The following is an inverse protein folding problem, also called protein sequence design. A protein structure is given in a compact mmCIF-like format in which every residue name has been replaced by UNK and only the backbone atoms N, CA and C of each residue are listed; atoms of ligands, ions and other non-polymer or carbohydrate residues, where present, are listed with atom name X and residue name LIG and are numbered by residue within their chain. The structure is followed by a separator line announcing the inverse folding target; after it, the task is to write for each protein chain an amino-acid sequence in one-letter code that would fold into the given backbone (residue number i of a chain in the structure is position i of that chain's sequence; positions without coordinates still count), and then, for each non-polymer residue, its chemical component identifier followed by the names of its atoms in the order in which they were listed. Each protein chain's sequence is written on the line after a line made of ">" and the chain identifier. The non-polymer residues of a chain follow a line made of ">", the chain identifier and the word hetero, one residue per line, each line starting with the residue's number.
data_IF_435450542150
#
_entry.id   IF_435450542150
#
_cell.length_a   1.000
_cell.length_b   1.000
_cell.length_c   1.000
_cell.angle_alpha   90.00
_cell.angle_beta   90.00
_cell.angle_gamma   90.00
#
_symmetry.space_group_name_H-M   'P 1'
#
loop_
_entity.id
_entity.type
_entity.pdbx_description
1 polymer ?
#
# COMPACT_ATOMS: atom_id res chain seq x y z
N UNK A 1 -21.11 -15.77 -49.53
CA UNK A 1 -21.07 -14.63 -50.70
C UNK A 1 -22.30 -13.93 -50.99
N UNK A 2 -22.38 -12.69 -51.55
CA UNK A 2 -23.18 -11.33 -50.73
C UNK A 2 -22.71 -10.50 -49.95
N UNK A 3 -22.29 -9.47 -50.24
CA UNK A 3 -22.52 -8.16 -50.47
C UNK A 3 -22.95 -7.46 -49.43
N UNK A 4 -22.35 -6.36 -48.62
CA UNK A 4 -21.61 -5.05 -48.56
C UNK A 4 -22.75 -3.91 -49.06
N UNK A 5 -23.01 -3.26 -47.78
CA UNK A 5 -22.20 -1.66 -48.28
C UNK A 5 -22.30 -0.67 -47.38
N UNK A 6 -20.93 0.03 -47.83
CA UNK A 6 -20.50 0.74 -46.54
C UNK A 6 -20.94 2.17 -46.57
N UNK A 7 -21.28 2.95 -45.66
CA UNK A 7 -21.33 4.74 -45.66
C UNK A 7 -20.84 5.12 -44.45
N UNK A 8 -19.52 6.33 -44.96
CA UNK A 8 -19.47 6.65 -43.77
C UNK A 8 -19.57 8.01 -43.42
N UNK A 9 -19.54 8.52 -41.94
CA UNK A 9 -19.75 10.27 -42.00
C UNK A 9 -18.89 10.88 -41.10
N UNK A 10 -18.21 11.19 -41.68
CA UNK A 10 -16.71 12.17 -40.59
C UNK A 10 -17.31 13.30 -40.15
N UNK A 11 -16.76 14.04 -38.93
CA UNK A 11 -16.43 15.38 -38.25
C UNK A 11 -15.89 14.74 -37.38
N UNK A 12 -14.38 15.51 -36.83
CA UNK A 12 -13.69 16.55 -37.47
C UNK A 12 -13.76 18.13 -36.79
N UNK A 13 -12.92 18.31 -35.94
CA UNK A 13 -12.30 19.61 -35.25
C UNK A 13 -12.53 20.05 -33.92
N UNK A 14 -12.40 20.10 -32.75
CA UNK A 14 -11.54 21.29 -32.64
C UNK A 14 -10.26 21.15 -31.28
N UNK A 15 -8.95 22.13 -31.70
CA UNK A 15 -7.62 21.84 -31.36
C UNK A 15 -7.77 22.61 -30.28
N UNK A 16 -6.70 22.25 -29.17
CA UNK A 16 -6.65 23.19 -28.15
C UNK A 16 -4.92 23.46 -27.68
N UNK A 17 -4.12 24.01 -28.18
CA UNK A 17 -2.73 24.25 -28.02
C UNK A 17 -2.43 24.99 -26.85
N UNK A 18 -2.18 24.39 -25.68
CA UNK A 18 -2.07 25.20 -23.97
C UNK A 18 0.32 25.42 -24.75
N UNK A 19 0.39 26.44 -25.14
CA UNK A 19 2.08 26.87 -25.33
C UNK A 19 2.19 27.50 -24.29
N UNK A 20 3.07 26.93 -22.92
CA UNK A 20 3.81 27.96 -22.41
C UNK A 20 5.32 27.78 -22.17
N UNK A 21 6.29 28.64 -23.07
CA UNK A 21 7.69 27.92 -22.58
C UNK A 21 8.25 29.42 -21.29
N UNK A 22 9.47 28.30 -20.67
CA UNK A 22 10.11 29.01 -19.90
C UNK A 22 11.42 27.85 -20.39
N UNK A 23 12.53 28.48 -20.78
CA UNK A 23 13.95 28.21 -20.81
C UNK A 23 14.76 28.66 -20.07
N UNK A 24 15.73 27.94 -19.61
CA UNK A 24 17.34 28.22 -19.23
C UNK A 24 17.54 27.40 -17.63
N UNK A 25 18.34 26.75 -18.31
CA UNK A 25 20.06 26.36 -18.43
C UNK A 25 20.43 26.57 -16.91
N UNK A 26 21.68 25.64 -16.73
CA UNK A 26 22.30 24.72 -17.16
C UNK A 26 23.16 24.92 -15.37
N UNK A 27 24.18 23.73 -15.08
CA UNK A 27 25.43 23.60 -14.38
C UNK A 27 25.70 24.52 -13.79
N UNK A 28 26.56 24.22 -12.40
CA UNK A 28 27.78 23.34 -12.33
C UNK A 28 28.32 22.64 -11.20
N UNK A 29 29.22 22.04 -11.17
CA UNK A 29 29.70 21.08 -10.81
C UNK A 29 30.07 21.41 -9.28
N UNK A 30 30.68 20.58 -8.34
CA UNK A 30 31.70 20.68 -7.49
C UNK A 30 31.59 19.28 -6.58
N UNK A 31 32.57 18.53 -7.03
CA UNK A 31 33.12 17.05 -6.11
C UNK A 31 33.26 17.58 -4.62
N UNK A 32 32.68 16.47 -3.82
CA UNK A 32 33.85 16.56 -2.81
C UNK A 32 33.64 14.68 -2.30
N UNK A 33 34.85 14.28 -2.37
CA UNK A 33 35.26 13.22 -1.82
C UNK A 33 35.22 12.81 -0.18
N UNK A 34 34.08 11.63 0.04
CA UNK A 34 34.74 11.12 1.20
C UNK A 34 34.17 10.05 1.58
N UNK A 35 35.36 9.56 1.39
CA UNK A 35 35.54 8.01 1.57
C UNK A 35 35.02 7.94 3.33
N UNK A 36 33.76 7.04 3.95
CA UNK A 36 34.04 6.17 5.33
C UNK A 36 32.94 5.03 4.97
N UNK A 37 33.60 3.87 4.90
CA UNK A 37 33.29 2.95 5.91
C UNK A 37 31.63 2.20 6.13
N UNK A 38 31.74 1.16 5.17
CA UNK A 38 30.67 0.59 5.79
C UNK A 38 30.40 0.04 7.02
N UNK A 39 29.07 0.64 7.25
CA UNK A 39 27.95 0.37 8.84
C UNK A 39 26.41 -0.19 7.77
N UNK A 40 26.92 -1.47 7.60
CA UNK A 40 24.96 -2.13 7.54
C UNK A 40 24.53 -1.38 9.05
N UNK A 41 24.10 -0.13 9.02
CA UNK A 41 22.97 0.33 10.11
C UNK A 41 21.82 -0.40 9.90
N UNK A 42 21.35 -1.31 10.57
CA UNK A 42 20.16 -1.13 10.91
C UNK A 42 19.85 -0.72 11.60
N UNK A 43 19.66 0.45 11.64
CA UNK A 43 18.78 1.52 12.43
C UNK A 43 17.51 1.60 11.59
N UNK A 44 16.52 0.86 12.48
CA UNK A 44 15.14 0.91 12.40
C UNK A 44 14.75 2.14 12.53
N UNK A 45 14.20 3.02 11.30
CA UNK A 45 14.08 4.34 11.58
C UNK A 45 12.69 4.06 12.07
N UNK A 46 12.51 5.00 13.36
CA UNK A 46 11.65 5.09 14.40
C UNK A 46 10.01 5.73 13.43
N UNK A 47 9.49 4.72 13.09
CA UNK A 47 8.37 5.71 12.40
C UNK A 47 7.14 6.70 13.53
N UNK A 48 7.55 8.14 12.90
CA UNK A 48 7.03 9.29 13.81
C UNK A 48 5.44 8.93 13.81
N UNK A 49 4.65 9.67 15.01
CA UNK A 49 3.70 10.06 15.23
C UNK A 49 3.05 11.03 13.22
N UNK A 50 2.02 10.63 13.40
CA UNK A 50 0.93 11.00 11.89
C UNK A 50 -0.15 9.94 11.52
N UNK A 51 -0.16 10.64 9.83
CA UNK A 51 -1.25 10.03 9.52
C UNK A 51 -0.87 9.42 7.47
N UNK A 52 -0.41 8.18 7.74
CA UNK A 52 0.51 7.52 6.79
C UNK A 52 -1.32 6.95 5.23
N UNK A 53 -0.96 6.74 4.39
CA UNK A 53 -1.60 6.30 3.52
C UNK A 53 -1.09 5.66 2.31
N UNK A 54 -1.45 4.38 1.99
CA UNK A 54 -0.47 3.38 1.03
C UNK A 54 -1.67 2.98 0.41
N UNK A 55 -1.09 2.64 -1.00
CA UNK A 55 -1.49 2.08 -2.16
C UNK A 55 -0.86 0.68 -2.49
N UNK A 56 -1.74 -0.55 -3.33
CA UNK A 56 -1.09 -1.88 -4.01
C UNK A 56 -2.39 -1.17 -5.15
N UNK A 57 -2.09 -1.51 -6.45
CA UNK A 57 -2.56 -2.17 -7.66
C UNK A 57 -2.03 -2.86 -8.27
N UNK A 58 -2.50 -3.88 -8.39
CA UNK A 58 -1.90 -5.33 -9.23
C UNK A 58 -3.48 -5.22 -10.37
N UNK A 59 -2.71 -4.98 -11.61
CA UNK A 59 -3.68 -4.83 -12.42
C UNK A 59 -4.93 -3.96 -11.99
N UNK A 60 -6.27 -4.65 -12.14
CA UNK A 60 -7.66 -3.68 -11.35
C UNK A 60 -7.79 -3.80 -9.90
N UNK A 61 -7.22 -4.93 -9.49
CA UNK A 61 -6.72 -5.06 -8.00
C UNK A 61 -6.61 -4.13 -7.29
N UNK A 62 -7.04 -3.45 -6.25
CA UNK A 62 -6.58 -2.66 -5.43
C UNK A 62 -7.05 -2.35 -3.81
N UNK A 63 -5.59 -2.74 -3.11
CA UNK A 63 -5.69 -2.72 -1.86
C UNK A 63 -4.98 -0.90 -0.96
N UNK A 64 -6.01 -0.89 -0.48
CA UNK A 64 -5.72 0.90 0.45
C UNK A 64 -5.51 0.53 1.70
N UNK A 65 -4.22 1.42 2.52
CA UNK A 65 -4.51 1.45 3.89
C UNK A 65 -4.14 2.94 4.28
N UNK A 66 -4.71 3.27 5.19
CA UNK A 66 -4.77 4.72 5.83
C UNK A 66 -4.06 4.27 7.70
N UNK A 67 -3.12 4.40 7.88
CA UNK A 67 -2.71 4.81 9.61
C UNK A 67 -2.42 5.73 10.40
N UNK A 68 -3.21 5.74 11.27
CA UNK A 68 -2.58 7.02 12.27
C UNK A 68 -1.94 6.22 13.39
N UNK A 69 -0.82 7.03 13.60
CA UNK A 69 0.20 6.35 14.72
C UNK A 69 0.46 7.64 15.77
N UNK A 70 -0.03 7.34 16.68
CA UNK A 70 0.36 7.80 18.14
C UNK A 70 1.31 7.54 19.24
N UNK A 71 2.05 7.63 19.21
CA UNK A 71 2.82 6.90 20.33
C UNK A 71 3.62 5.62 19.54
N UNK A 72 3.09 4.79 20.91
CA UNK A 72 2.85 3.49 20.56
C UNK A 72 1.37 2.89 19.70
N UNK A 73 0.53 3.72 19.72
CA UNK A 73 -0.75 3.34 19.54
C UNK A 73 -0.86 3.72 17.52
N UNK A 74 -1.27 2.31 17.75
CA UNK A 74 -1.60 2.33 15.69
C UNK A 74 -2.92 2.14 15.41
N UNK A 75 -3.90 3.07 15.21
CA UNK A 75 -5.06 2.64 13.76
C UNK A 75 -5.23 2.94 12.67
N UNK A 76 -6.65 2.81 12.22
CA UNK A 76 -6.42 2.55 11.03
C UNK A 76 -7.55 1.53 9.68
N UNK A 77 -7.61 1.90 9.13
CA UNK A 77 -8.26 1.35 7.80
C UNK A 77 -7.89 0.64 6.45
N UNK A 78 -8.33 -0.45 6.46
CA UNK A 78 -7.85 -1.37 5.12
C UNK A 78 -9.15 -1.87 4.31
N UNK A 79 -9.02 -1.53 2.88
CA UNK A 79 -9.87 -1.57 2.34
C UNK A 79 -9.51 -2.49 0.88
N UNK A 80 -9.20 -3.73 0.54
CA UNK A 80 -9.25 -4.50 -0.42
C UNK A 80 -10.38 -4.64 -1.18
N UNK A 81 -10.26 -4.17 -2.39
CA UNK A 81 -11.11 -4.16 -3.37
C UNK A 81 -10.58 -4.83 -4.93
N UNK A 82 -11.07 -6.20 -4.66
CA UNK A 82 -11.00 -6.89 -5.93
C UNK A 82 -11.73 -6.59 -7.34
N UNK A 83 -11.14 -6.95 -8.63
CA UNK A 83 -12.30 -6.19 -9.83
C UNK A 83 -13.45 -7.28 -10.08
N UNK A 84 -13.03 -8.33 -9.91
CA UNK A 84 -13.99 -9.59 -9.97
C UNK A 84 -14.82 -10.42 -8.73
N UNK A 85 -14.23 -9.74 -7.96
CA UNK A 85 -14.59 -10.70 -6.59
C UNK A 85 -14.89 -9.72 -5.60
N UNK A 86 -15.34 -10.36 -4.43
CA UNK A 86 -16.17 -9.37 -3.58
C UNK A 86 -15.30 -9.32 -2.63
N UNK A 87 -15.13 -7.73 -2.23
CA UNK A 87 -13.90 -7.02 -1.53
C UNK A 87 -14.46 -7.16 -0.11
N UNK A 88 -13.36 -6.52 0.83
CA UNK A 88 -13.08 -6.91 2.47
C UNK A 88 -12.96 -5.31 2.53
N UNK A 89 -13.70 -4.70 4.07
CA UNK A 89 -13.48 -3.18 4.16
C UNK A 89 -13.13 -3.62 5.95
N UNK A 90 -12.53 -2.68 6.10
CA UNK A 90 -12.43 -3.27 7.99
C UNK A 90 -11.62 -2.18 9.06
N UNK A 91 -11.59 -2.00 9.87
CA UNK A 91 -10.48 -1.41 10.58
C UNK A 91 -9.13 -2.09 11.08
N UNK A 92 -8.26 -1.05 11.28
CA UNK A 92 -6.80 -1.86 12.17
C UNK A 92 -6.84 -1.13 13.15
N UNK A 93 -6.38 -1.67 14.29
CA UNK A 93 -6.15 -1.17 15.76
C UNK A 93 -4.76 -2.13 16.45
N UNK A 94 -4.30 -2.04 16.84
CA UNK A 94 -3.47 -2.42 17.92
C UNK A 94 -2.15 -1.03 17.93
N UNK A 95 -0.71 -2.18 18.35
CA UNK A 95 0.53 -1.32 18.94
C UNK A 95 1.59 -1.56 17.88
N UNK A 96 2.37 -0.21 17.88
CA UNK A 96 4.03 -0.41 17.44
C UNK A 96 4.85 -1.15 18.69
N UNK A 97 6.01 -2.14 18.40
CA UNK A 97 6.05 -2.80 19.31
C UNK A 97 7.62 -2.40 19.01
N UNK A 98 8.47 -2.95 19.95
CA UNK A 98 9.74 -1.92 20.50
C UNK A 98 11.06 -2.55 18.86
N UNK A 99 10.44 -3.26 18.01
CA UNK A 99 11.10 -3.43 16.85
C UNK A 99 11.14 -2.18 15.84
N UNK A 100 9.80 -1.76 16.02
CA UNK A 100 9.09 -0.39 15.23
C UNK A 100 7.84 -1.62 14.23
N UNK A 101 8.04 -2.79 14.46
CA UNK A 101 6.62 -3.48 13.48
C UNK A 101 5.17 -2.96 14.43
N UNK A 102 4.42 -2.79 13.82
CA UNK A 102 2.40 -2.85 14.05
C UNK A 102 2.06 -3.99 14.10
N UNK A 103 2.02 -4.57 15.26
CA UNK A 103 1.40 -5.79 15.40
C UNK A 103 -0.33 -5.60 15.86
N UNK A 104 -1.29 -5.48 14.47
CA UNK A 104 -2.34 -5.17 14.51
C UNK A 104 -3.43 -6.40 13.83
N UNK A 105 -4.85 -5.51 14.43
CA UNK A 105 -5.77 -7.13 14.17
C UNK A 105 -6.61 -6.07 13.45
N UNK A 106 -6.97 -6.73 12.02
CA UNK A 106 -7.85 -6.17 11.27
C UNK A 106 -9.16 -6.85 11.23
N UNK A 107 -10.29 -5.91 11.87
CA UNK A 107 -11.33 -6.21 12.02
C UNK A 107 -12.53 -6.09 10.58
N UNK A 108 -12.94 -6.59 9.90
CA UNK A 108 -13.70 -6.50 8.08
C UNK A 108 -14.70 -7.45 7.72
N UNK A 109 -15.10 -6.72 7.27
CA UNK A 109 -16.43 -7.69 6.62
C UNK A 109 -16.35 -7.89 5.38
N UNK A 110 -16.42 -9.43 5.01
CA UNK A 110 -16.18 -10.02 3.57
C UNK A 110 -17.74 -10.35 3.06
N UNK A 111 -18.14 -10.60 2.38
CA UNK A 111 -19.55 -11.05 1.99
C UNK A 111 -20.25 -11.33 2.65
N UNK A 112 -21.11 -10.37 4.07
CA UNK A 112 -21.68 -9.95 5.07
C UNK A 112 -21.15 -10.10 6.12
N UNK A 113 -19.85 -11.05 6.23
CA UNK A 113 -19.24 -11.84 7.46
C UNK A 113 -18.64 -11.09 7.72
N UNK A 114 -18.57 -11.10 9.25
CA UNK A 114 -17.59 -10.70 10.13
C UNK A 114 -16.06 -11.49 10.16
N UNK A 115 -15.04 -10.92 10.15
CA UNK A 115 -13.87 -11.52 10.30
C UNK A 115 -12.97 -10.74 11.21
N UNK A 116 -12.10 -11.61 11.86
CA UNK A 116 -10.97 -10.88 12.70
C UNK A 116 -9.46 -11.74 11.59
N UNK A 117 -8.14 -10.41 11.29
CA UNK A 117 -7.60 -11.19 10.84
C UNK A 117 -6.05 -10.41 11.85
N UNK A 118 -5.00 -11.16 12.47
CA UNK A 118 -3.51 -10.67 12.53
C UNK A 118 -2.96 -10.30 11.49
N UNK A 119 -2.41 -8.83 11.77
CA UNK A 119 -1.60 -8.28 10.40
C UNK A 119 -0.11 -8.16 11.20
N UNK A 120 0.63 -8.18 10.72
CA UNK A 120 2.13 -8.07 10.91
C UNK A 120 2.61 -6.85 10.20
N UNK A 121 2.54 -5.61 10.41
CA UNK A 121 3.22 -4.73 9.33
C UNK A 121 4.31 -3.85 9.61
N UNK A 122 5.12 -3.00 8.52
CA UNK A 122 5.96 -1.72 9.33
C UNK A 122 6.13 -0.82 7.88
N UNK A 123 6.48 0.26 8.27
CA UNK A 123 6.80 1.19 7.05
C UNK A 123 8.24 1.71 7.38
N UNK A 124 8.97 1.17 5.68
CA UNK A 124 9.79 1.21 5.94
C UNK A 124 10.42 2.41 4.23
N UNK A 125 11.20 3.62 4.45
CA UNK A 125 10.90 4.80 3.57
C UNK A 125 9.78 5.14 3.81
N UNK A 126 9.48 5.01 1.90
CA UNK A 126 7.68 5.34 1.75
C UNK A 126 6.77 4.15 1.14
N UNK A 127 7.51 2.89 2.14
CA UNK A 127 6.49 1.89 1.72
C UNK A 127 6.16 1.14 3.10
N UNK A 128 4.76 0.93 2.87
CA UNK A 128 4.30 -0.21 3.99
C UNK A 128 4.32 -1.81 3.37
N UNK A 129 5.18 -2.29 4.43
CA UNK A 129 5.69 -4.00 4.18
C UNK A 129 4.47 -4.56 5.37
N UNK A 130 4.04 -5.59 4.67
CA UNK A 130 3.09 -6.47 5.03
C UNK A 130 3.63 -7.60 5.59
N UNK A 131 3.71 -8.86 6.47
CA UNK A 131 3.74 -10.28 6.74
C UNK A 131 2.99 -10.88 6.37
N UNK A 132 3.48 -11.35 4.90
CA UNK A 132 2.55 -12.54 4.25
C UNK A 132 2.74 -14.16 5.51
N UNK A 133 1.71 -14.83 5.58
CA UNK A 133 2.24 -16.29 6.00
C UNK A 133 0.93 -16.91 5.80
N UNK A 134 0.95 -18.18 6.24
CA UNK A 134 -0.11 -19.43 6.50
C UNK A 134 -0.88 -18.68 7.76
N UNK A 135 -2.39 -18.40 7.25
CA UNK A 135 -3.19 -18.63 8.48
C UNK A 135 -3.96 -19.52 9.15
N UNK A 136 -4.46 -19.36 10.30
CA UNK A 136 -5.69 -20.49 10.51
C UNK A 136 -6.17 -19.63 11.23
N UNK A 137 -7.64 -20.68 11.08
CA UNK A 137 -8.66 -20.46 12.36
C UNK A 137 -9.14 -21.48 13.02
N UNK A 138 -8.30 -21.71 14.50
CA UNK A 138 -8.27 -22.74 15.02
C UNK A 138 -10.07 -22.85 16.03
N UNK A 139 -10.90 -22.24 15.93
CA UNK A 139 -11.85 -22.14 16.32
C UNK A 139 -12.98 -22.11 15.49
N UNK A 140 -12.85 -21.83 14.22
CA UNK A 140 -13.62 -21.75 13.38
C UNK A 140 -14.73 -20.38 13.65
N UNK A 141 -14.35 -19.69 14.18
CA UNK A 141 -14.95 -18.56 14.62
C UNK A 141 -14.69 -17.30 13.70
N UNK A 142 -13.82 -17.04 12.84
CA UNK A 142 -13.69 -16.42 11.99
C UNK A 142 -12.54 -15.35 12.14
N UNK A 143 -11.73 -15.96 13.21
CA UNK A 143 -10.46 -15.13 14.01
C UNK A 143 -9.34 -16.03 13.51
N UNK A 144 -9.28 -15.45 12.72
CA UNK A 144 -7.76 -15.42 12.11
C UNK A 144 -6.38 -15.35 12.20
N UNK A 145 -5.49 -15.98 12.46
CA UNK A 145 -3.74 -15.47 13.27
C UNK A 145 -2.91 -16.76 12.26
N UNK A 146 -1.92 -16.28 11.76
CA UNK A 146 -0.90 -16.34 11.61
C UNK A 146 -0.50 -17.81 12.26
N UNK A 147 -0.24 -19.37 11.78
CA UNK A 147 -0.29 -20.09 12.50
C UNK A 147 1.47 -19.97 12.30
N UNK A 148 2.06 -19.60 11.93
CA UNK A 148 3.83 -20.47 12.96
C UNK A 148 4.33 -18.00 12.61
N UNK A 149 4.27 -17.63 13.49
CA UNK A 149 4.57 -16.17 12.95
C UNK A 149 6.01 -15.85 12.58
N UNK A 150 7.14 -16.61 12.51
CA UNK A 150 8.50 -17.25 12.26
C UNK A 150 8.55 -17.11 11.28
N UNK A 151 7.76 -18.00 10.50
CA UNK A 151 7.72 -17.78 9.01
C UNK A 151 7.39 -16.84 8.06
N UNK A 152 6.45 -16.14 8.35
CA UNK A 152 6.00 -15.18 8.04
C UNK A 152 6.83 -14.30 7.62
N UNK A 153 6.80 -13.68 6.25
CA UNK A 153 7.75 -12.99 5.63
C UNK A 153 7.05 -11.42 5.60
N UNK A 154 7.81 -10.48 4.93
CA UNK A 154 7.65 -9.22 4.73
C UNK A 154 7.43 -8.97 3.38
N UNK A 155 6.17 -9.72 1.99
CA UNK A 155 6.19 -10.16 0.94
C UNK A 155 5.25 -9.24 0.34
N UNK A 156 4.05 -8.67 1.01
CA UNK A 156 3.17 -7.63 0.60
C UNK A 156 3.79 -6.15 0.87
N UNK A 157 3.97 -5.55 -0.17
CA UNK A 157 4.76 -3.75 -0.51
C UNK A 157 3.58 -3.27 -0.91
N UNK A 158 2.87 -2.07 -0.01
CA UNK A 158 2.28 -0.70 -1.12
C UNK A 158 2.91 0.42 -0.55
N UNK A 159 2.88 1.33 -1.99
CA UNK A 159 3.40 2.20 -1.85
C UNK A 159 2.79 3.75 -1.03
N UNK A 160 3.37 4.25 -0.65
CA UNK A 160 2.81 5.44 0.08
C UNK A 160 2.01 6.45 -1.12
N UNK A 161 1.15 6.70 -0.84
CA UNK A 161 -0.23 7.75 -1.34
C UNK A 161 -0.73 8.85 -0.63
N UNK A 162 -1.20 9.76 -1.42
CA UNK A 162 -1.93 10.94 -0.45
C UNK A 162 -3.61 9.90 0.23
N UNK A 163 -3.42 10.43 1.26
CA UNK A 163 -4.99 10.29 2.26
C UNK A 163 -6.12 10.68 1.49
N UNK A 164 -6.99 9.59 0.93
CA UNK A 164 -8.20 9.97 1.10
C UNK A 164 -9.00 10.68 2.21
#
# INVERSE_FOLDING_TARGET
>A
MKTLNIIYLTSMVIFGLFSCNKASQQNTDSENKINAVTQKDTTSATTSDGNFCFIKSLNKDTTYISLTIKGNEVAGTMIWNPYEKDGATGTLSGIKNAEGEFDLIYDYVIEGSKQTETKIMKIEKNQLMIKEGELVDPKNDGNLKYKDLSKAKFNEVLDKTACK
#
